data_IF_828711216073
#
_entry.id   IF_828711216073
#
_cell.length_a   1.000
_cell.length_b   1.000
_cell.length_c   1.000
_cell.angle_alpha   90.00
_cell.angle_beta   90.00
_cell.angle_gamma   90.00
#
_symmetry.space_group_name_H-M   'P 1'
#
loop_
_entity.id
_entity.type
_entity.pdbx_description
1 polymer ?
#
# COMPACT_ATOMS: atom_id res chain seq x y z
N UNK A 1 10.51 11.26 -8.89
CA UNK A 1 9.96 10.78 -8.31
C UNK A 1 9.83 9.24 -8.28
N UNK A 2 10.28 8.72 -7.38
CA UNK A 2 10.09 6.99 -7.18
C UNK A 2 8.68 6.92 -6.80
N UNK A 3 8.02 5.91 -7.68
CA UNK A 3 6.59 5.31 -7.77
C UNK A 3 6.67 3.91 -7.01
N UNK A 4 6.32 3.61 -5.73
CA UNK A 4 6.53 2.32 -4.17
C UNK A 4 4.87 1.83 -4.44
N UNK A 5 4.68 0.56 -4.74
CA UNK A 5 3.69 0.10 -4.12
C UNK A 5 3.92 -0.57 -2.49
N UNK A 6 3.06 -0.65 -1.70
CA UNK A 6 3.97 -0.59 -0.62
C UNK A 6 2.09 -1.67 -0.42
N UNK A 7 2.51 -3.13 0.44
CA UNK A 7 1.50 -4.24 0.56
C UNK A 7 1.72 -5.28 1.27
N UNK A 8 1.24 -6.04 1.86
CA UNK A 8 0.91 -7.22 2.58
C UNK A 8 -0.09 -8.69 1.88
N UNK A 9 0.32 -9.42 1.56
CA UNK A 9 -0.58 -10.55 0.98
C UNK A 9 -0.27 -11.38 0.82
N UNK A 10 -1.26 -12.52 1.05
CA UNK A 10 -0.77 -13.90 1.50
C UNK A 10 -0.45 -14.58 0.59
N UNK A 11 -0.14 -16.09 0.54
CA UNK A 11 0.83 -16.71 -0.73
C UNK A 11 0.02 -16.74 -1.95
N UNK A 12 -1.24 -16.18 -1.88
CA UNK A 12 -2.47 -16.12 -3.08
C UNK A 12 -3.14 -15.10 -3.40
N UNK A 13 -2.14 -13.87 -3.12
CA UNK A 13 -2.15 -12.56 -3.49
C UNK A 13 -3.18 -12.03 -2.91
N UNK A 14 -3.99 -12.40 -1.71
CA UNK A 14 -5.34 -12.00 -0.67
C UNK A 14 -5.02 -10.92 -0.22
N UNK A 15 -5.50 -9.90 0.02
CA UNK A 15 -4.97 -8.23 0.56
C UNK A 15 -5.95 -8.29 1.85
N UNK A 16 -7.44 -8.41 1.38
CA UNK A 16 -8.07 -8.38 2.57
C UNK A 16 -9.71 -9.24 1.84
N UNK A 17 -10.84 -9.15 2.77
CA UNK A 17 -11.84 -9.18 2.84
C UNK A 17 -12.86 -8.77 3.26
N UNK A 18 -14.24 -8.55 2.99
CA UNK A 18 -15.31 -7.62 3.65
C UNK A 18 -14.55 -6.35 4.22
N UNK A 19 -13.53 -5.86 3.16
CA UNK A 19 -13.15 -4.31 3.33
C UNK A 19 -12.21 -4.28 4.65
N UNK A 20 -11.99 -5.46 5.27
CA UNK A 20 -10.87 -5.50 6.49
C UNK A 20 -9.75 -6.11 6.01
N UNK A 21 -8.45 -6.27 6.85
CA UNK A 21 -7.49 -7.17 6.59
C UNK A 21 -7.55 -8.49 7.50
N UNK A 22 -7.04 -9.24 6.44
CA UNK A 22 -7.19 -11.00 6.72
C UNK A 22 -5.91 -11.31 7.94
N UNK A 23 -5.47 -10.15 8.84
CA UNK A 23 -4.45 -10.51 10.14
C UNK A 23 -4.21 -9.16 10.38
N UNK A 24 -2.93 -9.40 11.29
CA UNK A 24 -2.42 -8.95 12.57
C UNK A 24 -1.34 -8.82 12.65
N UNK A 25 -0.74 -8.14 12.08
CA UNK A 25 0.60 -8.12 12.27
C UNK A 25 1.31 -6.75 12.69
N UNK A 26 2.20 -7.33 14.09
CA UNK A 26 2.06 -5.50 14.61
C UNK A 26 3.71 -4.77 14.00
N UNK A 27 4.51 -5.93 13.53
CA UNK A 27 5.27 -5.77 12.86
C UNK A 27 5.40 -5.11 11.18
N UNK A 28 4.50 -5.58 10.60
CA UNK A 28 4.29 -5.05 9.45
C UNK A 28 3.53 -3.41 9.64
N UNK A 29 2.53 -3.17 10.51
CA UNK A 29 2.43 -2.23 11.06
C UNK A 29 2.96 -1.01 10.99
N UNK A 30 4.32 -1.26 12.19
CA UNK A 30 5.40 -0.22 12.34
C UNK A 30 6.43 -0.29 10.68
N UNK A 31 6.54 -1.36 10.34
CA UNK A 31 7.21 -1.07 8.68
C UNK A 31 6.63 -0.01 7.79
N UNK A 32 4.65 -0.33 7.60
CA UNK A 32 4.41 0.46 6.84
C UNK A 32 4.61 2.14 7.50
N UNK A 33 4.20 2.44 8.78
CA UNK A 33 4.57 3.77 9.29
C UNK A 33 5.75 3.95 8.93
N UNK A 34 6.85 3.36 9.23
CA UNK A 34 7.89 3.70 9.17
C UNK A 34 8.74 4.10 7.54
N UNK A 35 8.49 3.03 6.87
CA UNK A 35 8.53 3.59 5.16
C UNK A 35 7.77 4.38 4.72
N UNK A 36 6.66 5.35 4.83
CA UNK A 36 5.45 5.96 4.53
C UNK A 36 5.90 7.24 4.93
N UNK A 37 6.58 7.39 6.08
CA UNK A 37 6.85 8.28 7.38
C UNK A 37 7.13 9.55 6.17
N UNK A 38 6.15 10.83 6.37
CA UNK A 38 6.75 12.22 5.91
C UNK A 38 6.45 12.41 4.24
N UNK A 39 6.55 10.85 3.58
CA UNK A 39 5.99 11.24 2.51
C UNK A 39 4.47 11.17 1.87
N UNK A 40 4.54 11.35 0.08
CA UNK A 40 2.72 11.04 0.00
C UNK A 40 2.68 9.77 -0.19
N UNK A 41 1.15 9.25 0.48
CA UNK A 41 0.74 8.21 0.47
C UNK A 41 -0.90 8.13 -0.58
N UNK A 42 -1.20 7.53 -1.63
CA UNK A 42 -1.92 7.78 -2.74
C UNK A 42 -2.66 6.22 -2.03
N UNK A 43 -4.16 5.97 -1.56
CA UNK A 43 -4.91 5.46 -1.57
C UNK A 43 -6.42 5.58 -2.32
N UNK A 44 -6.80 4.10 -2.13
CA UNK A 44 -8.59 4.73 -3.07
C UNK A 44 -9.47 4.74 -1.55
N UNK A 45 -10.86 5.03 -1.65
CA UNK A 45 -11.49 5.89 -1.00
C UNK A 45 -12.29 4.16 -0.04
N UNK A 46 -12.50 3.12 -0.40
CA UNK A 46 -12.56 1.99 0.68
C UNK A 46 -11.04 1.70 1.91
N UNK A 47 -9.81 2.22 1.28
CA UNK A 47 -8.83 1.97 2.03
C UNK A 47 -8.77 3.15 2.95
N UNK A 48 -9.32 4.48 2.34
CA UNK A 48 -9.13 5.23 3.39
C UNK A 48 -10.60 5.04 4.86
N UNK A 49 -11.80 4.64 4.24
CA UNK A 49 -12.58 4.52 5.38
C UNK A 49 -12.61 3.00 6.14
N UNK A 50 -11.74 2.14 6.08
CA UNK A 50 -11.12 0.97 6.44
C UNK A 50 -10.28 1.96 7.54
N UNK A 51 -9.76 3.09 7.72
CA UNK A 51 -8.44 3.85 8.71
C UNK A 51 -9.65 4.65 9.29
N UNK A 52 -11.35 4.20 9.35
CA UNK A 52 -12.26 4.74 10.40
C UNK A 52 -11.96 6.44 9.96
N UNK A 53 -11.91 6.75 8.62
CA UNK A 53 -11.77 7.88 7.45
C UNK A 53 -11.12 8.83 8.91
N UNK A 54 -10.18 8.35 9.25
CA UNK A 54 -8.81 9.37 9.28
C UNK A 54 -7.72 9.32 8.46
N UNK A 55 -7.10 10.23 7.93
CA UNK A 55 -5.71 10.24 7.76
C UNK A 55 -4.60 9.43 8.32
N UNK A 56 -3.85 9.20 7.77
CA UNK A 56 -2.15 8.54 8.37
C UNK A 56 -1.65 9.87 8.86
N UNK A 57 -1.43 9.50 10.21
CA UNK A 57 -0.40 10.81 10.48
C UNK A 57 0.75 11.12 10.31
N UNK A 58 1.67 11.99 9.83
CA UNK A 58 2.55 12.26 9.62
C UNK A 58 2.95 12.22 7.95
N UNK A 59 1.72 12.31 6.93
CA UNK A 59 1.67 11.65 5.76
C UNK A 59 1.43 12.91 4.92
N UNK A 60 1.50 12.66 3.90
CA UNK A 60 0.37 14.06 2.79
C UNK A 60 -0.46 12.44 2.40
N UNK A 61 -1.85 12.68 2.59
CA UNK A 61 -2.86 11.30 2.36
C UNK A 61 -3.57 11.98 1.26
N UNK A 62 -3.79 11.18 0.39
CA UNK A 62 -4.53 11.61 -1.28
C UNK A 62 -5.04 10.30 -1.39
N UNK A 63 -6.25 10.70 -1.17
CA UNK A 63 -7.36 10.08 -1.50
C UNK A 63 -8.11 9.55 -2.96
N UNK A 64 -7.91 8.89 -3.85
CA UNK A 64 -8.79 8.34 -4.95
C UNK A 64 -10.28 8.35 -4.57
N UNK A 65 -11.56 9.00 -4.98
CA UNK A 65 -12.47 9.35 -5.14
C UNK A 65 -13.04 9.46 -5.97
N UNK A 66 -14.51 9.27 -6.54
CA UNK A 66 -15.14 10.05 -7.58
C UNK A 66 -16.65 10.96 -6.42
N UNK A 67 -16.76 10.16 -5.85
CA UNK A 67 -17.88 10.63 -4.32
C UNK A 67 -17.37 11.70 -3.91
N UNK A 68 -18.08 12.84 -3.04
CA UNK A 68 -17.64 13.88 -2.12
C UNK A 68 -17.13 13.65 -0.71
N UNK A 69 -16.18 13.46 -0.46
CA UNK A 69 -16.07 12.91 1.01
C UNK A 69 -15.89 14.66 1.60
N UNK A 70 -16.03 14.73 3.52
CA UNK A 70 -15.38 15.38 4.01
C UNK A 70 -14.38 14.87 5.04
N UNK A 71 -13.11 15.76 4.34
CA UNK A 71 -12.07 15.26 5.19
C UNK A 71 -11.55 16.48 6.64
N UNK A 72 -10.93 15.74 7.84
CA UNK A 72 -10.91 16.35 9.13
C UNK A 72 -10.26 17.47 8.58
N UNK A 73 -10.29 18.53 9.26
CA UNK A 73 -9.76 20.04 9.02
C UNK A 73 -8.24 19.46 9.80
N UNK A 74 -7.25 20.56 9.38
CA UNK A 74 -6.12 20.32 9.95
C UNK A 74 -5.10 19.11 9.73
N UNK A 75 -5.54 17.88 9.24
CA UNK A 75 -4.84 16.98 8.97
C UNK A 75 -4.36 17.41 7.24
N UNK A 76 -3.30 16.68 6.68
CA UNK A 76 -2.85 16.58 5.23
C UNK A 76 -3.46 15.63 4.39
N UNK A 77 -4.05 15.79 3.84
CA UNK A 77 -5.16 15.11 3.05
C UNK A 77 -5.66 16.03 1.86
N UNK A 78 -6.26 14.98 0.92
CA UNK A 78 -6.50 15.67 -0.51
C UNK A 78 -7.17 14.33 -0.95
N UNK A 79 -8.47 15.10 -2.17
CA UNK A 79 -8.86 14.55 -2.55
C UNK A 79 -8.54 13.96 -4.08
N UNK A 80 -8.45 13.12 -4.75
CA UNK A 80 -8.08 13.44 -6.41
C UNK A 80 -9.09 12.04 -6.96
N UNK A 81 -9.55 12.85 -8.31
CA UNK A 81 -10.62 12.26 -8.87
C UNK A 81 -10.22 10.70 -9.75
N UNK A 82 -9.12 10.92 -10.05
CA UNK A 82 -8.44 9.42 -10.60
C UNK A 82 -6.89 9.53 -10.40
N UNK A 83 -6.44 8.42 -10.97
CA UNK A 83 -4.90 8.30 -10.31
C UNK A 83 -3.53 9.05 -10.85
N UNK A 84 -4.07 9.60 -12.23
CA UNK A 84 -3.50 10.64 -12.95
C UNK A 84 -3.23 12.12 -12.06
N UNK A 85 -4.51 12.88 -11.43
CA UNK A 85 -4.18 13.37 -10.50
C UNK A 85 -3.96 13.69 -9.43
N UNK A 86 -4.23 12.21 -9.08
CA UNK A 86 -3.27 11.91 -7.60
C UNK A 86 -1.99 11.79 -7.71
N UNK A 87 -1.41 10.94 -8.70
CA UNK A 87 0.17 11.28 -8.85
C UNK A 87 0.45 12.99 -9.30
N UNK A 88 -0.26 13.79 -9.57
CA UNK A 88 0.35 15.20 -9.93
C UNK A 88 0.11 16.06 -8.63
N UNK A 89 -0.49 15.90 -7.85
CA UNK A 89 -0.55 16.32 -6.16
C UNK A 89 -0.01 15.79 -5.19
N UNK A 90 0.91 14.11 -5.47
CA UNK A 90 2.23 14.03 -4.74
C UNK A 90 3.22 14.55 -5.45
N UNK A 91 3.39 14.75 -7.23
CA UNK A 91 4.83 15.54 -7.30
C UNK A 91 4.39 16.80 -6.88
N UNK A 92 3.35 17.45 -6.55
CA UNK A 92 3.29 18.85 -5.99
C UNK A 92 3.80 18.76 -4.42
N UNK A 93 3.90 17.81 -3.96
CA UNK A 93 4.60 17.93 -2.85
C UNK A 93 6.62 18.26 -2.82
N UNK A 94 6.83 17.66 -3.56
CA UNK A 94 9.02 17.85 -3.55
C UNK A 94 9.33 16.94 -3.09
N UNK A 95 8.42 15.60 -2.68
CA UNK A 95 9.22 14.23 -2.17
C UNK A 95 9.85 13.18 -3.21
N UNK A 96 10.97 12.68 -2.53
CA UNK A 96 11.46 11.62 -3.33
C UNK A 96 11.10 10.34 -3.53
N UNK A 97 9.81 10.08 -2.89
CA UNK A 97 9.02 8.82 -3.82
C UNK A 97 7.72 9.24 -3.02
N UNK A 98 6.51 8.46 -3.49
CA UNK A 98 5.02 8.11 -3.59
C UNK A 98 4.92 7.01 -3.37
N UNK A 99 3.90 6.58 -2.35
CA UNK A 99 3.50 5.08 -1.92
C UNK A 99 2.42 4.81 -1.94
N UNK A 100 2.20 3.96 -2.74
CA UNK A 100 0.57 3.52 -3.72
C UNK A 100 0.25 2.59 -2.33
N UNK A 101 -0.97 2.83 -1.68
CA UNK A 101 -1.47 1.98 -0.28
C UNK A 101 -2.56 1.41 -0.57
N UNK A 102 -3.21 1.19 -2.04
CA UNK A 102 -4.08 0.20 -2.08
C UNK A 102 -5.52 0.90 -2.01
N UNK A 103 -6.31 0.27 -2.70
CA UNK A 103 -6.92 -1.29 -2.63
C UNK A 103 -6.49 -1.67 -3.78
N UNK A 104 -7.04 -2.78 -4.26
CA UNK A 104 -7.10 -3.90 -5.47
C UNK A 104 -6.73 -2.85 -6.99
N UNK A 105 -7.96 -2.22 -7.12
CA UNK A 105 -8.06 -1.46 -8.39
C UNK A 105 -7.46 0.13 -8.27
N UNK A 106 -6.62 0.65 -7.31
CA UNK A 106 -5.85 1.47 -6.91
C UNK A 106 -4.11 0.85 -7.49
N UNK A 107 -3.76 -0.61 -6.85
CA UNK A 107 -2.51 -1.40 -6.84
C UNK A 107 -2.76 -1.48 -8.73
N UNK A 108 -3.39 -2.02 -9.04
CA UNK A 108 -3.54 -2.33 -10.75
C UNK A 108 -3.44 -0.96 -11.40
N UNK A 109 -3.84 0.04 -11.31
CA UNK A 109 -3.89 1.21 -11.98
C UNK A 109 -2.20 1.99 -11.72
N UNK A 110 -1.53 1.67 -10.82
CA UNK A 110 -0.32 2.26 -10.98
C UNK A 110 1.20 0.84 -10.80
N UNK A 111 0.36 -0.78 -11.52
CA UNK A 111 1.22 -1.46 -11.31
C UNK A 111 2.12 -0.83 -12.87
N UNK A 112 1.61 -0.39 -13.45
CA UNK A 112 2.71 -0.32 -14.76
C UNK A 112 3.70 0.69 -14.78
N UNK A 113 3.31 1.82 -14.05
CA UNK A 113 3.63 2.76 -13.54
C UNK A 113 5.07 2.63 -12.31
N UNK A 114 5.18 1.79 -11.83
CA UNK A 114 5.50 1.92 -10.02
C UNK A 114 7.09 1.19 -10.39
N UNK A 115 8.03 1.63 -9.80
CA UNK A 115 8.99 1.48 -9.74
C UNK A 115 9.96 0.21 -8.78
N UNK A 116 9.03 0.44 -7.55
CA UNK A 116 9.74 -0.73 -6.55
C UNK A 116 8.05 -0.94 -6.04
N UNK A 117 8.45 -2.54 -5.41
CA UNK A 117 7.48 -2.77 -5.21
C UNK A 117 7.46 -3.35 -3.35
N UNK A 118 7.11 -2.91 -2.47
CA UNK A 118 7.48 -3.12 -0.77
C UNK A 118 6.54 -4.25 0.04
N UNK A 119 6.48 -5.13 -0.65
CA UNK A 119 5.65 -6.83 -0.12
C UNK A 119 6.10 -7.11 1.23
N UNK A 120 5.53 -7.20 2.26
CA UNK A 120 5.22 -8.20 2.89
C UNK A 120 4.21 -9.32 2.84
N UNK A 121 5.00 -10.70 2.41
CA UNK A 121 4.47 -12.14 1.99
C UNK A 121 4.60 -12.54 3.30
N UNK A 122 2.98 -12.95 4.03
CA UNK A 122 2.49 -13.11 4.55
C UNK A 122 2.57 -14.89 4.04
N UNK A 123 3.17 -15.82 5.20
CA UNK A 123 3.27 -17.24 4.37
C UNK A 123 1.84 -17.94 4.64
N UNK A 124 1.18 -17.87 4.45
CA UNK A 124 0.06 -18.53 4.65
C UNK A 124 -1.25 -18.67 2.96
N UNK A 125 -2.04 -19.54 2.73
CA UNK A 125 -2.96 -18.92 1.86
C UNK A 125 -4.20 -18.49 2.46
N UNK A 126 -5.00 -17.72 2.41
CA UNK A 126 -6.42 -17.35 3.13
C UNK A 126 -7.61 -17.49 2.29
N UNK A 127 -8.74 -17.07 2.02
CA UNK A 127 -9.98 -16.67 1.70
C UNK A 127 -10.19 -15.06 1.60
N UNK A 128 -9.78 -14.57 0.26
CA UNK A 128 -10.01 -12.78 0.54
C UNK A 128 -10.73 -12.75 -1.30
N UNK A 129 -11.21 -11.44 -1.12
CA UNK A 129 -12.17 -11.20 -1.81
C UNK A 129 -11.48 -9.80 -2.78
N UNK A 130 -9.95 -9.22 -2.43
CA UNK A 130 -9.10 -8.38 -3.04
C UNK A 130 -7.71 -9.07 -3.39
N UNK A 131 -7.39 -8.89 -4.16
CA UNK A 131 -6.11 -9.20 -4.88
C UNK A 131 -4.68 -8.13 -5.16
N UNK A 132 -3.68 -8.03 -5.19
CA UNK A 132 -2.63 -7.86 -5.47
C UNK A 132 -2.55 -7.82 -6.39
N UNK A 133 -2.07 -7.45 -8.08
CA UNK A 133 -1.86 -7.87 -9.12
C UNK A 133 -0.22 -8.61 -9.04
N UNK A 134 -0.23 -10.06 -9.68
CA UNK A 134 0.47 -10.80 -9.84
C UNK A 134 2.32 -9.71 -10.28
N UNK A 135 2.79 -10.55 -9.41
CA UNK A 135 3.88 -9.80 -9.89
C UNK A 135 5.02 -10.74 -10.72
N UNK A 136 5.17 -10.20 -11.83
CA UNK A 136 5.79 -10.45 -12.89
C UNK A 136 7.36 -11.02 -12.71
N UNK A 137 8.07 -11.95 -12.75
CA UNK A 137 8.96 -11.83 -12.64
C UNK A 137 10.10 -11.76 -13.80
N UNK A 138 9.21 -11.40 -15.14
CA UNK A 138 9.94 -11.09 -16.84
C UNK A 138 10.24 -9.69 -16.43
N UNK A 139 9.57 -8.81 -15.61
CA UNK A 139 9.53 -7.36 -15.84
C UNK A 139 10.00 -7.22 -13.95
N UNK A 140 10.28 -7.85 -13.09
CA UNK A 140 10.57 -7.72 -12.18
C UNK A 140 11.53 -8.27 -11.30
N UNK A 141 11.97 -7.53 -10.50
CA UNK A 141 13.79 -8.55 -9.73
C UNK A 141 13.05 -7.99 -8.32
N UNK A 142 13.73 -9.31 -7.59
CA UNK A 142 13.64 -9.46 -5.99
C UNK A 142 14.67 -9.66 -5.37
N UNK A 143 15.45 -7.67 -4.69
CA UNK A 143 15.97 -7.80 -4.77
C UNK A 143 16.29 -7.64 -2.79
N UNK A 144 15.75 -7.67 -2.27
CA UNK A 144 15.64 -8.05 -0.85
C UNK A 144 14.60 -8.94 0.10
N UNK A 145 15.17 -9.64 0.82
CA UNK A 145 14.01 -10.26 1.67
C UNK A 145 14.53 -10.49 2.94
N UNK A 146 13.76 -10.31 4.13
CA UNK A 146 13.98 -10.64 5.37
C UNK A 146 12.72 -11.56 5.63
N UNK A 147 13.09 -12.64 6.62
CA UNK A 147 12.13 -13.61 7.12
C UNK A 147 11.56 -14.03 8.82
N UNK A 148 10.22 -13.79 8.84
CA UNK A 148 10.50 -13.66 10.28
C UNK A 148 9.19 -14.45 10.52
N UNK A 149 9.69 -15.25 11.75
CA UNK A 149 8.44 -16.71 11.89
C UNK A 149 7.35 -16.21 12.89
N UNK A 150 6.38 -16.75 12.63
CA UNK A 150 5.40 -16.82 13.57
C UNK A 150 5.89 -16.43 15.16
N UNK A 151 4.88 -15.88 16.05
CA UNK A 151 5.36 -15.66 17.05
C UNK A 151 4.10 -15.50 18.30
N UNK A 152 4.14 -15.27 19.46
CA UNK A 152 3.00 -15.08 20.66
C UNK A 152 2.03 -13.58 19.76
N UNK A 153 2.24 -12.74 19.03
CA UNK A 153 2.10 -11.56 18.46
C UNK A 153 1.53 -11.61 16.95
N UNK A 154 2.00 -12.80 16.41
CA UNK A 154 2.18 -12.66 14.88
C UNK A 154 1.71 -14.54 14.29
N UNK A 155 0.32 -14.21 14.10
CA UNK A 155 -0.70 -15.98 13.42
C UNK A 155 0.54 -16.17 12.64
N UNK A 156 1.45 -15.69 11.65
CA UNK A 156 1.70 -16.12 10.62
C UNK A 156 3.01 -16.05 10.57
N UNK A 157 3.84 -16.87 10.28
CA UNK A 157 5.25 -16.44 9.38
C UNK A 157 5.34 -15.65 8.31
N UNK A 158 6.21 -14.83 8.02
CA UNK A 158 6.05 -13.46 7.11
C UNK A 158 7.50 -12.93 6.25
N UNK A 159 7.31 -12.44 6.02
CA UNK A 159 8.72 -11.88 5.26
C UNK A 159 8.68 -10.44 4.33
N UNK A 160 9.30 -9.92 4.65
CA UNK A 160 9.58 -7.92 4.27
C UNK A 160 10.13 -8.30 2.71
N UNK A 161 9.56 -7.87 1.54
CA UNK A 161 10.54 -8.16 0.33
C UNK A 161 10.29 -6.78 -0.41
N UNK A 162 11.84 -6.62 -1.12
CA UNK A 162 12.04 -5.22 -1.60
C UNK A 162 11.89 -6.13 -3.37
N UNK A 163 10.89 -5.58 -4.17
CA UNK A 163 11.00 -5.92 -5.86
C UNK A 163 11.07 -4.25 -6.68
N UNK A 164 12.12 -4.47 -7.77
CA UNK A 164 12.55 -3.50 -8.09
C UNK A 164 12.41 -3.49 -9.67
N UNK A 165 11.72 -2.77 -11.03
CA UNK A 165 11.47 -2.81 -11.90
C UNK A 165 12.57 -3.36 -12.90
N UNK A 166 12.90 -4.39 -13.55
CA UNK A 166 13.82 -4.92 -14.58
C UNK A 166 13.86 -3.50 -15.58
N UNK A 167 15.19 -2.96 -15.83
CA UNK A 167 15.30 -1.80 -16.97
C UNK A 167 15.88 -2.65 -17.84
#
# INVERSE_FOLDING_TARGET
MIISLIVAASENNAIGKDNKLLWHLPNDMKFFKNTTWAMPVIMGRNTFESLAGEPLPGRYNIVITRKQLTLPEGLHAELAFNPEEALEKAKAKDCKEVFIAGGQQVYQAYMPLADKIYMTRVHTELDGDVFFPAIDEAGWEKVYQLDFSADAKHAYAYSFQTWVRKQ
#
